data_IF_892337522789
#
_entry.id   IF_892337522789
#
_cell.length_a   1.000
_cell.length_b   1.000
_cell.length_c   1.000
_cell.angle_alpha   90.00
_cell.angle_beta   90.00
_cell.angle_gamma   90.00
#
_symmetry.space_group_name_H-M   'P 1'
#
loop_
_entity.id
_entity.type
_entity.pdbx_description
1 polymer ?
#
# COMPACT_ATOMS: atom_id res chain seq x y z
N UNK A 1 -19.49 -16.61 -7.80
CA UNK A 1 -18.58 -15.98 -7.06
C UNK A 1 -18.93 -13.96 -6.70
N UNK A 2 -19.37 -13.79 -5.35
CA UNK A 2 -19.45 -12.70 -5.24
C UNK A 2 -18.43 -11.66 -5.06
N UNK A 3 -17.64 -11.41 -6.00
CA UNK A 3 -16.38 -10.53 -5.92
C UNK A 3 -16.46 -8.85 -5.71
N UNK A 4 -16.06 -8.51 -4.07
CA UNK A 4 -15.58 -6.86 -4.21
C UNK A 4 -14.73 -6.50 -3.94
N UNK A 5 -14.40 -5.13 -3.60
CA UNK A 5 -13.34 -4.79 -3.33
C UNK A 5 -13.89 -3.54 -1.59
N UNK A 6 -12.67 -4.85 -0.89
CA UNK A 6 -13.13 -3.97 0.21
C UNK A 6 -11.98 -3.00 0.87
N UNK A 7 -12.84 -1.59 1.12
CA UNK A 7 -11.72 -0.38 1.33
C UNK A 7 -11.99 0.00 2.86
N UNK A 8 -10.48 -0.07 3.54
CA UNK A 8 -10.50 0.20 4.75
C UNK A 8 -9.22 1.32 5.42
N UNK A 9 -9.76 2.46 5.19
CA UNK A 9 -9.00 3.41 5.97
C UNK A 9 -8.49 3.21 7.59
N UNK A 10 -7.49 2.85 8.50
CA UNK A 10 -6.98 2.93 9.49
C UNK A 10 -6.97 4.39 9.61
N UNK A 11 -7.82 5.00 10.29
CA UNK A 11 -7.83 6.65 11.12
C UNK A 11 -6.80 6.82 11.52
N UNK A 12 -6.52 5.74 12.53
CA UNK A 12 -5.77 6.35 13.94
C UNK A 12 -6.13 5.13 14.94
N UNK A 13 -5.67 5.28 16.11
CA UNK A 13 -6.01 4.66 17.51
C UNK A 13 -5.32 5.56 19.09
N UNK A 14 -6.40 5.37 19.56
CA UNK A 14 -5.87 5.94 21.16
C UNK A 14 -5.09 5.52 22.58
N UNK A 15 -5.25 6.03 22.97
CA UNK A 15 -4.62 5.18 24.64
C UNK A 15 -3.73 3.75 24.60
N UNK A 16 -2.86 3.83 23.01
CA UNK A 16 -2.28 2.87 22.84
C UNK A 16 -1.25 2.88 24.62
N UNK A 17 -0.91 1.64 24.95
CA UNK A 17 0.09 1.69 25.81
C UNK A 17 1.32 1.31 25.43
N UNK A 18 2.57 1.74 25.93
CA UNK A 18 3.65 1.79 25.17
C UNK A 18 4.24 0.31 25.56
N UNK A 19 5.04 -0.40 24.43
CA UNK A 19 5.66 -1.37 24.73
C UNK A 19 7.07 -1.45 24.82
N UNK A 20 7.80 0.10 24.70
CA UNK A 20 9.35 0.11 24.88
C UNK A 20 9.80 0.83 26.31
N UNK A 21 10.45 0.39 26.59
CA UNK A 21 11.24 0.43 28.50
C UNK A 21 11.62 1.97 28.10
N UNK A 22 12.68 2.36 27.01
CA UNK A 22 13.19 3.32 26.79
C UNK A 22 12.99 4.39 25.53
N UNK A 23 12.34 4.23 24.78
CA UNK A 23 12.25 5.07 23.46
C UNK A 23 10.42 5.03 23.67
N UNK A 24 9.91 6.03 23.33
CA UNK A 24 8.65 6.42 22.88
C UNK A 24 7.85 5.37 21.67
N UNK A 25 6.44 5.11 22.11
CA UNK A 25 5.82 4.93 21.01
C UNK A 25 5.80 4.98 19.69
N UNK A 26 6.21 4.70 18.67
CA UNK A 26 6.26 4.55 17.08
C UNK A 26 5.51 3.94 16.48
N UNK A 27 4.20 3.71 16.70
CA UNK A 27 3.46 2.49 16.05
C UNK A 27 2.32 3.11 14.58
N UNK A 28 2.40 1.65 13.83
CA UNK A 28 2.11 1.69 12.56
C UNK A 28 1.35 0.55 12.61
N UNK A 29 -0.04 0.55 11.70
CA UNK A 29 -0.87 -0.26 11.30
C UNK A 29 -0.26 -1.58 10.03
N UNK A 30 -0.26 -3.00 10.46
CA UNK A 30 -0.64 -4.15 9.25
C UNK A 30 -1.57 -4.29 9.74
N UNK A 31 -2.53 -4.66 8.18
CA UNK A 31 -3.76 -5.17 8.16
C UNK A 31 -3.40 -6.27 7.34
N UNK A 32 -4.12 -7.34 7.60
CA UNK A 32 -4.21 -8.32 6.90
C UNK A 32 -5.26 -9.17 7.13
N UNK A 33 -5.85 -10.32 6.07
CA UNK A 33 -7.21 -11.38 6.14
C UNK A 33 -6.80 -12.61 6.61
N UNK A 34 -7.05 -13.17 7.26
CA UNK A 34 -7.20 -14.52 7.93
C UNK A 34 -8.25 -15.20 8.24
N UNK A 35 -8.20 -16.49 7.91
CA UNK A 35 -9.07 -17.22 8.39
C UNK A 35 -8.60 -17.70 10.29
N UNK A 36 -9.82 -18.51 10.81
CA UNK A 36 -9.73 -19.29 12.43
C UNK A 36 -8.10 -20.05 12.20
N UNK A 37 -7.76 -20.54 11.67
CA UNK A 37 -6.64 -21.65 11.62
C UNK A 37 -5.38 -20.97 11.48
N UNK A 38 -5.50 -19.37 11.32
CA UNK A 38 -4.29 -18.46 10.78
C UNK A 38 -3.61 -18.40 9.72
N UNK A 39 -4.18 -19.01 8.27
CA UNK A 39 -3.79 -18.97 7.27
C UNK A 39 -3.81 -17.73 6.61
N UNK A 40 -2.67 -17.31 5.88
CA UNK A 40 -2.99 -15.30 5.31
C UNK A 40 -3.36 -15.71 4.10
N UNK A 41 -4.40 -14.77 3.91
CA UNK A 41 -5.28 -14.90 2.36
C UNK A 41 -5.07 -13.09 1.92
N UNK A 42 -4.40 -12.23 2.78
CA UNK A 42 -4.40 -11.56 2.10
C UNK A 42 -3.17 -10.66 3.53
N UNK A 43 -1.77 -10.00 3.12
CA UNK A 43 -1.04 -9.09 3.78
C UNK A 43 -0.83 -7.63 3.26
N UNK A 44 -0.61 -6.98 4.33
CA UNK A 44 -0.11 -5.43 3.46
C UNK A 44 1.28 -5.29 3.82
N UNK A 45 2.16 -6.16 4.05
CA UNK A 45 3.56 -5.85 4.11
C UNK A 45 4.28 -4.81 3.52
N UNK A 46 3.86 -4.54 2.83
CA UNK A 46 4.19 -3.37 1.93
C UNK A 46 3.50 -1.69 1.91
N UNK A 47 2.70 -1.92 2.69
CA UNK A 47 2.13 -0.19 3.16
C UNK A 47 2.09 -0.16 4.79
N UNK A 48 3.81 0.88 5.37
CA UNK A 48 3.56 1.04 6.76
C UNK A 48 3.36 2.65 6.74
N UNK A 49 2.73 3.07 6.89
CA UNK A 49 2.56 4.57 7.76
C UNK A 49 3.09 4.47 9.04
N UNK A 50 4.23 5.18 9.47
CA UNK A 50 4.61 5.65 11.10
C UNK A 50 4.21 6.81 11.38
N UNK A 51 3.53 6.65 11.97
CA UNK A 51 3.38 8.40 13.19
C UNK A 51 4.28 8.39 13.85
N UNK A 52 5.20 9.60 13.74
CA UNK A 52 6.32 9.37 14.32
C UNK A 52 6.20 10.35 15.60
N UNK A 53 5.55 10.93 15.70
CA UNK A 53 4.67 11.95 16.69
C UNK A 53 3.03 11.72 17.88
N UNK A 54 2.69 10.83 16.80
CA UNK A 54 0.77 10.92 18.09
C UNK A 54 1.16 9.56 19.32
N UNK A 55 2.48 9.14 19.12
CA UNK A 55 2.57 8.22 20.45
C UNK A 55 1.52 7.00 20.61
N UNK A 56 1.20 7.40 21.72
CA UNK A 56 -0.17 6.23 21.95
C UNK A 56 -1.32 6.97 21.35
N UNK A 57 -1.65 7.99 20.35
CA UNK A 57 -2.38 8.58 20.03
C UNK A 57 -2.21 8.89 18.22
N UNK A 58 -1.92 8.21 17.77
CA UNK A 58 -1.41 7.76 16.39
C UNK A 58 -2.77 8.43 15.59
N UNK A 59 -2.28 8.73 14.51
CA UNK A 59 -2.97 9.27 13.55
C UNK A 59 -2.51 8.83 12.16
N UNK A 60 -2.74 7.92 11.22
CA UNK A 60 -2.25 7.58 9.98
C UNK A 60 -2.88 8.03 8.81
N UNK A 61 -4.49 7.36 8.60
CA UNK A 61 -5.82 7.91 7.40
C UNK A 61 -5.10 7.18 6.23
N UNK A 62 -4.76 6.12 6.73
CA UNK A 62 -4.85 5.03 5.32
C UNK A 62 -5.33 4.01 4.75
N UNK A 63 -5.50 4.22 3.29
CA UNK A 63 -6.55 3.27 2.55
C UNK A 63 -5.52 2.10 2.47
N UNK A 64 -5.86 0.55 2.82
CA UNK A 64 -5.95 -0.71 2.53
C UNK A 64 -6.83 -1.00 1.46
N UNK A 65 -6.86 -1.69 0.04
CA UNK A 65 -8.09 -2.17 -0.73
C UNK A 65 -8.07 -4.19 -0.52
N UNK A 66 -8.59 -4.53 -0.47
CA UNK A 66 -8.37 -6.39 -0.41
C UNK A 66 -9.50 -6.82 -1.30
N UNK A 67 -9.56 -7.35 -2.41
CA UNK A 67 -10.32 -8.25 -3.24
C UNK A 67 -10.68 -9.31 -2.33
N UNK A 68 -11.89 -9.39 -2.05
CA UNK A 68 -12.33 -10.30 -1.64
C UNK A 68 -13.65 -11.16 -1.83
N UNK A 69 -13.76 -12.75 -2.40
CA UNK A 69 -15.34 -12.98 -2.30
C UNK A 69 -15.74 -13.78 -1.41
N UNK A 70 -16.54 -12.88 -1.27
CA UNK A 70 -17.77 -12.71 0.35
C UNK A 70 -18.07 -13.95 0.54
N UNK A 71 -18.41 -15.12 -0.63
CA UNK A 71 -18.78 -16.16 0.13
C UNK A 71 -17.88 -17.03 0.48
N UNK A 72 -16.55 -17.27 -0.47
CA UNK A 72 -15.81 -17.64 0.45
C UNK A 72 -15.36 -17.18 1.69
N UNK A 73 -15.19 -16.02 2.13
CA UNK A 73 -14.83 -15.49 3.03
C UNK A 73 -15.56 -15.78 4.26
N UNK A 74 -17.20 -16.18 4.08
CA UNK A 74 -18.00 -16.34 5.13
C UNK A 74 -18.03 -17.69 5.43
N UNK A 75 -17.64 -18.93 4.37
CA UNK A 75 -17.24 -20.20 4.40
C UNK A 75 -16.06 -20.31 5.34
N UNK A 76 -15.03 -19.71 4.78
CA UNK A 76 -13.73 -19.94 5.81
C UNK A 76 -13.68 -19.24 6.68
N UNK A 77 -14.70 -18.48 7.66
CA UNK A 77 -14.42 -17.54 9.04
C UNK A 77 -13.58 -16.52 8.49
N UNK A 78 -13.10 -16.16 7.82
CA UNK A 78 -12.41 -15.02 7.15
C UNK A 78 -12.54 -14.02 8.21
N UNK A 79 -11.05 -13.08 8.80
CA UNK A 79 -11.00 -12.20 9.51
C UNK A 79 -10.53 -11.56 8.92
N UNK A 80 -11.09 -10.10 9.38
CA UNK A 80 -9.36 -8.66 9.20
C UNK A 80 -8.86 -8.65 10.80
N UNK A 81 -7.96 -8.54 10.28
CA UNK A 81 -6.72 -8.48 11.46
C UNK A 81 -6.21 -6.86 11.02
N UNK A 82 -6.33 -5.71 11.52
CA UNK A 82 -5.29 -4.90 12.40
C UNK A 82 -4.40 -4.74 13.44
N UNK A 83 -3.47 -5.33 12.73
CA UNK A 83 -2.23 -5.20 13.58
C UNK A 83 -1.13 -4.20 13.91
N UNK A 84 -0.84 -3.86 15.21
CA UNK A 84 -0.15 -2.14 15.58
C UNK A 84 0.93 -3.02 16.18
N UNK A 85 2.27 -2.49 15.09
CA UNK A 85 3.75 -2.58 15.59
C UNK A 85 3.93 -1.32 16.63
N UNK A 86 5.31 -1.33 16.62
CA UNK A 86 6.17 -0.10 16.83
C UNK A 86 7.25 -0.37 16.46
N UNK A 87 7.87 0.85 15.64
CA UNK A 87 8.86 0.67 14.83
C UNK A 87 9.88 1.05 16.18
N UNK A 88 11.40 0.21 16.31
CA UNK A 88 12.45 0.45 17.01
C UNK A 88 13.67 1.14 16.29
N UNK A 89 14.45 2.02 16.90
CA UNK A 89 14.99 2.91 16.13
C UNK A 89 16.21 2.21 16.32
N UNK A 90 16.69 1.18 17.40
CA UNK A 90 17.61 -0.10 17.44
C UNK A 90 17.80 -0.92 15.54
N UNK A 91 18.46 -0.68 14.74
CA UNK A 91 18.27 -1.49 13.99
C UNK A 91 18.59 -3.09 13.95
N UNK A 92 18.79 -3.75 14.82
CA UNK A 92 19.18 -4.69 14.93
C UNK A 92 18.45 -5.56 15.65
N UNK A 93 17.23 -4.64 16.45
CA UNK A 93 15.83 -5.70 16.64
C UNK A 93 14.99 -5.71 16.13
N UNK A 94 14.08 -6.45 15.74
CA UNK A 94 12.49 -6.72 14.69
C UNK A 94 12.15 -5.30 16.05
N UNK A 95 10.55 -4.87 14.90
CA UNK A 95 9.58 -3.92 15.47
C UNK A 95 8.99 -4.76 16.42
N UNK A 96 7.85 -4.15 17.67
CA UNK A 96 7.61 -4.65 18.85
C UNK A 96 6.15 -4.78 18.44
N UNK A 97 5.46 -5.98 18.80
CA UNK A 97 4.31 -5.58 18.89
C UNK A 97 3.32 -5.38 19.72
N UNK A 98 2.51 -4.18 19.61
CA UNK A 98 1.38 -3.63 20.17
C UNK A 98 0.29 -4.76 20.94
N UNK A 99 0.17 -4.63 20.04
CA UNK A 99 -1.98 -5.42 19.77
C UNK A 99 -2.37 -5.39 18.51
N UNK A 100 -3.65 -5.78 18.52
CA UNK A 100 -4.16 -5.95 17.29
C UNK A 100 -6.04 -6.12 17.62
N UNK A 101 -6.66 -5.38 16.66
CA UNK A 101 -7.91 -5.88 16.28
C UNK A 101 -8.78 -7.25 15.74
N UNK A 102 -8.93 -7.51 15.49
CA UNK A 102 -9.83 -8.76 14.63
C UNK A 102 -11.05 -8.56 14.72
N UNK A 103 -11.83 -8.42 13.37
CA UNK A 103 -13.08 -8.59 12.76
C UNK A 103 -13.74 -9.42 11.90
N UNK A 104 -14.40 -10.08 12.42
CA UNK A 104 -14.84 -11.40 11.21
C UNK A 104 -15.84 -10.31 9.72
N UNK A 105 -15.46 -10.98 8.56
CA UNK A 105 -15.66 -10.26 7.69
C UNK A 105 -17.33 -10.15 7.29
N UNK A 106 -18.10 -11.43 8.13
CA UNK A 106 -19.34 -11.39 7.65
C UNK A 106 -20.04 -10.29 8.65
N UNK A 107 -19.28 -10.14 9.75
CA UNK A 107 -19.81 -8.89 10.58
C UNK A 107 -19.41 -7.80 9.80
N UNK A 108 -18.64 -7.77 8.66
CA UNK A 108 -18.63 -5.95 8.02
C UNK A 108 -19.88 -5.94 7.37
N UNK A 109 -20.01 -7.05 6.61
CA UNK A 109 -20.91 -7.55 5.27
C UNK A 109 -22.60 -7.38 6.01
N UNK A 110 -22.60 -8.01 7.14
CA UNK A 110 -24.16 -7.61 7.53
C UNK A 110 -24.43 -6.14 8.09
N UNK A 111 -23.51 -5.38 8.63
CA UNK A 111 -23.67 -3.99 8.77
C UNK A 111 -24.02 -3.23 7.26
N UNK A 112 -23.25 -3.77 5.81
CA UNK A 112 -23.32 -3.26 4.98
C UNK A 112 -25.04 -2.91 3.90
N UNK A 113 -26.13 -2.76 3.90
CA UNK A 113 -27.03 -2.68 3.97
C UNK A 113 -27.28 -2.32 2.40
N UNK A 114 -26.83 -1.06 2.18
CA UNK A 114 -26.89 -0.10 0.87
C UNK A 114 -24.94 0.30 0.23
N UNK A 115 -24.88 0.08 -1.25
CA UNK A 115 -23.98 -0.27 -2.02
C UNK A 115 -22.85 1.11 -1.46
N UNK A 116 -23.14 2.22 -1.25
CA UNK A 116 -22.07 3.53 -1.41
C UNK A 116 -21.91 3.98 0.27
N UNK A 117 -22.21 3.23 1.46
CA UNK A 117 -22.41 4.12 2.81
C UNK A 117 -21.03 3.57 3.49
N UNK A 118 -20.03 4.57 3.36
CA UNK A 118 -18.77 4.62 4.40
C UNK A 118 -19.29 3.90 5.70
N UNK A 119 -18.78 3.11 6.14
CA UNK A 119 -19.14 2.78 7.78
C UNK A 119 -17.78 3.13 8.35
N UNK A 120 -17.77 3.79 9.86
CA UNK A 120 -16.62 4.09 11.35
C UNK A 120 -17.24 2.89 12.25
N UNK A 121 -16.03 2.77 12.68
CA UNK A 121 -16.03 1.39 13.93
C UNK A 121 -14.94 2.25 14.61
N UNK A 122 -14.91 1.50 15.81
CA UNK A 122 -14.13 2.16 17.13
C UNK A 122 -13.79 0.73 17.16
N UNK A 123 -12.61 -0.35 17.57
CA UNK A 123 -12.35 -1.45 18.30
C UNK A 123 -10.98 -1.53 19.41
N UNK A 124 -11.73 -2.63 20.59
CA UNK A 124 -10.34 -1.77 21.16
C UNK A 124 -9.22 -3.41 20.80
N UNK A 125 -7.99 -2.55 20.75
CA UNK A 125 -6.47 -3.03 20.90
C UNK A 125 -6.21 -4.14 21.86
N UNK A 126 -6.70 -5.47 21.37
CA UNK A 126 -5.81 -6.50 22.44
C UNK A 126 -4.82 -6.75 22.25
N UNK A 127 -3.94 -7.28 23.55
CA UNK A 127 -2.86 -7.74 23.29
C UNK A 127 -2.52 -8.94 23.51
N UNK A 128 -1.16 -9.73 23.27
CA UNK A 128 -1.51 -11.59 23.21
C UNK A 128 -2.21 -12.28 24.27
N UNK A 129 -2.61 -11.68 25.62
CA UNK A 129 -3.44 -12.20 26.36
C UNK A 129 -4.87 -11.77 26.86
N UNK A 130 -4.91 -10.82 25.26
CA UNK A 130 -6.92 -10.94 25.38
C UNK A 130 -6.74 -9.08 26.46
N UNK A 131 -6.03 -8.61 26.48
CA UNK A 131 -6.29 -7.42 27.68
C UNK A 131 -6.53 -6.15 27.03
N UNK A 132 -7.44 -5.41 26.60
CA UNK A 132 -7.69 -4.09 26.22
C UNK A 132 -6.09 -3.51 26.49
N UNK A 133 -5.62 -2.61 25.50
CA UNK A 133 -4.82 -1.46 25.71
C UNK A 133 -4.57 -0.36 24.74
N UNK A 134 -5.46 0.50 24.66
CA UNK A 134 -5.85 1.16 23.81
C UNK A 134 -7.72 0.96 23.01
N UNK A 135 -7.38 1.52 22.01
CA UNK A 135 -8.95 1.69 20.85
C UNK A 135 -8.25 2.21 19.50
N UNK A 136 -8.64 1.60 18.47
CA UNK A 136 -8.61 1.68 17.25
C UNK A 136 -9.29 2.48 16.45
N UNK A 137 -9.64 3.14 15.58
CA UNK A 137 -10.32 3.90 14.76
C UNK A 137 -9.82 3.45 13.60
N UNK A 138 -10.99 2.75 12.76
CA UNK A 138 -11.47 2.60 10.73
C UNK A 138 -12.44 2.54 10.30
N UNK A 139 -12.35 3.09 9.41
CA UNK A 139 -13.94 3.22 8.57
C UNK A 139 -13.24 2.07 7.67
N UNK A 140 -14.56 1.90 7.07
CA UNK A 140 -14.36 0.30 6.03
C UNK A 140 -15.73 0.76 4.98
N UNK A 141 -15.65 0.51 3.58
CA UNK A 141 -16.65 0.25 2.79
C UNK A 141 -16.51 -0.99 1.33
N UNK A 142 -17.32 -1.74 1.48
CA UNK A 142 -17.61 -2.63 -0.11
C UNK A 142 -17.69 -1.71 -1.29
N UNK A 143 -17.15 -1.98 -2.36
CA UNK A 143 -17.26 -1.78 -3.32
C UNK A 143 -18.60 -2.35 -4.00
N UNK A 144 -18.47 -1.88 -5.35
CA UNK A 144 -19.29 -2.64 -6.33
C UNK A 144 -19.24 -4.10 -6.73
N UNK A 145 -19.72 -5.10 -6.74
CA UNK A 145 -19.69 -6.38 -6.93
C UNK A 145 -18.90 -5.92 -8.55
N UNK A 146 -17.83 -6.96 -8.66
CA UNK A 146 -17.50 -6.81 -10.21
C UNK A 146 -17.76 -7.29 -11.21
N UNK A 147 -19.09 -7.92 -10.99
CA UNK A 147 -20.46 -8.16 -11.63
C UNK A 147 -20.39 -7.10 -12.56
N UNK A 148 -20.91 -5.79 -12.19
CA UNK A 148 -20.94 -4.24 -12.29
C UNK A 148 -19.17 -3.84 -12.93
N UNK A 149 -18.74 -3.86 -14.53
CA UNK A 149 -17.26 -2.46 -14.75
C UNK A 149 -18.01 -1.37 -14.26
N UNK A 150 -17.15 -0.66 -13.63
CA UNK A 150 -17.51 0.47 -13.37
C UNK A 150 -18.58 1.26 -14.23
N UNK A 151 -19.30 1.91 -14.34
CA UNK A 151 -20.17 2.89 -15.51
C UNK A 151 -19.05 3.39 -15.67
N UNK A 152 -18.55 3.64 -17.06
CA UNK A 152 -17.34 4.78 -17.30
C UNK A 152 -17.42 5.60 -16.73
N UNK A 153 -16.74 6.49 -15.97
CA UNK A 153 -16.49 7.80 -15.90
C UNK A 153 -17.59 8.63 -16.73
N UNK A 154 -18.46 9.36 -16.53
CA UNK A 154 -19.18 10.57 -17.32
C UNK A 154 -18.54 11.17 -18.20
N UNK A 155 -18.49 10.16 -19.46
CA UNK A 155 -18.08 10.92 -20.58
C UNK A 155 -18.92 12.53 -20.67
N UNK A 156 -17.98 13.61 -21.08
CA UNK A 156 -18.72 15.22 -20.72
C UNK A 156 -19.73 14.69 -22.19
N UNK A 157 -20.46 15.03 -21.66
CA UNK A 157 -21.58 14.78 -22.75
C UNK A 157 -21.75 16.18 -23.58
N UNK A 158 -20.74 16.36 -24.72
CA UNK A 158 -21.10 17.41 -25.48
C UNK A 158 -20.11 16.72 -26.74
N UNK A 159 -21.44 16.49 -27.86
CA UNK A 159 -21.15 15.58 -29.29
C UNK A 159 -20.47 16.41 -29.97
N UNK A 160 -19.25 15.41 -30.33
CA UNK A 160 -18.29 15.39 -31.88
C UNK A 160 -18.07 14.13 -31.98
N UNK A 161 -18.57 14.09 -33.44
CA UNK A 161 -17.70 12.57 -34.18
C UNK A 161 -16.43 12.18 -33.99
N UNK A 162 -15.98 10.97 -33.92
CA UNK A 162 -14.93 10.43 -34.04
C UNK A 162 -14.44 10.85 -35.66
N UNK A 163 -12.74 11.93 -35.41
CA UNK A 163 -12.61 11.97 -36.78
C UNK A 163 -11.46 10.03 -36.65
N UNK A 164 -12.05 9.99 -37.54
CA UNK A 164 -11.22 8.34 -38.11
C UNK A 164 -10.04 8.95 -38.62
N UNK A 165 -8.64 9.02 -38.51
CA UNK A 165 -8.01 9.17 -39.45
C UNK A 165 -7.81 7.99 -40.70
N UNK A 166 -8.38 8.82 -41.69
CA UNK A 166 -8.68 7.36 -43.09
C UNK A 166 -6.95 7.34 -43.66
N UNK A 167 -6.50 6.18 -43.93
CA UNK A 167 -5.47 5.65 -45.17
C UNK A 167 -6.11 6.03 -46.60
N UNK A 168 -5.49 6.86 -47.16
CA UNK A 168 -5.71 6.92 -48.60
C UNK A 168 -4.88 5.57 -49.11
N UNK A 169 -5.67 5.11 -50.06
CA UNK A 169 -4.85 4.20 -51.02
C UNK A 169 -4.84 4.91 -52.33
N UNK A 170 -3.55 5.18 -52.76
CA UNK A 170 -3.51 5.33 -54.22
C UNK A 170 -3.41 6.59 -55.21
N UNK A 171 -1.95 7.12 -55.45
CA UNK A 171 -2.79 8.13 -56.74
C UNK A 171 -1.45 9.00 -57.11
N UNK A 172 -0.01 8.94 -56.75
CA UNK A 172 0.81 9.24 -57.25
C UNK A 172 2.23 10.28 -56.63
N UNK A 173 3.51 9.81 -56.88
CA UNK A 173 4.62 9.73 -56.01
C UNK A 173 5.11 10.96 -56.21
N UNK A 174 5.80 11.61 -54.47
CA UNK A 174 7.01 12.31 -54.68
C UNK A 174 8.03 11.94 -53.74
N UNK A 175 9.34 11.55 -54.23
CA UNK A 175 10.48 11.44 -53.76
C UNK A 175 11.13 10.56 -52.42
N UNK A 176 11.40 9.72 -52.46
CA UNK A 176 12.30 8.71 -51.66
C UNK A 176 14.17 8.72 -51.86
N UNK A 177 14.26 8.96 -50.91
CA UNK A 177 16.11 9.09 -50.86
C UNK A 177 16.58 8.52 -49.12
N UNK A 178 17.20 8.14 -48.81
CA UNK A 178 16.72 6.37 -48.15
C UNK A 178 17.27 6.12 -46.77
N UNK A 179 16.69 5.14 -45.98
CA UNK A 179 17.18 4.60 -44.59
C UNK A 179 18.32 3.79 -45.41
N UNK A 180 19.37 3.81 -44.42
CA UNK A 180 20.39 2.55 -44.05
C UNK A 180 20.92 2.16 -42.90
N UNK A 181 19.73 0.94 -42.54
CA UNK A 181 20.92 0.04 -41.36
C UNK A 181 21.43 -1.21 -42.14
N UNK A 182 22.62 -1.48 -41.54
CA UNK A 182 23.46 -2.38 -41.35
C UNK A 182 24.69 -3.16 -41.18
N UNK A 183 25.13 -2.84 -40.19
CA UNK A 183 26.23 -4.07 -39.83
C UNK A 183 27.75 -3.66 -40.72
N UNK A 184 28.73 -3.87 -39.62
CA UNK A 184 30.19 -4.48 -39.51
C UNK A 184 31.56 -3.81 -39.91
N UNK A 185 31.64 -3.92 -38.76
CA UNK A 185 33.38 -4.11 -38.12
C UNK A 185 34.32 -2.85 -39.14
N UNK A 186 35.76 -2.19 -39.12
CA UNK A 186 36.41 -2.77 -38.25
C UNK A 186 37.21 -1.32 -37.52
N UNK A 187 37.23 -1.12 -35.85
CA UNK A 187 38.99 -0.74 -35.42
C UNK A 187 39.57 0.75 -36.40
N UNK A 188 39.38 1.86 -35.51
CA UNK A 188 41.05 2.13 -34.77
C UNK A 188 40.31 3.73 -34.30
N UNK A 189 40.91 3.59 -33.11
CA UNK A 189 42.05 4.79 -31.96
C UNK A 189 42.02 6.03 -32.30
N UNK A 190 41.53 7.01 -31.99
CA UNK A 190 43.25 8.05 -31.79
C UNK A 190 42.43 8.42 -30.34
N UNK A 191 43.80 9.03 -29.26
CA UNK A 191 44.12 9.06 -28.31
C UNK A 191 43.68 10.58 -28.07
N UNK A 192 44.06 11.46 -27.00
CA UNK A 192 44.23 12.32 -26.57
C UNK A 192 43.79 13.70 -25.76
N UNK A 193 44.51 14.08 -24.00
CA UNK A 193 44.21 14.78 -23.34
C UNK A 193 43.40 15.17 -22.86
N UNK A 194 42.40 15.92 -21.96
CA UNK A 194 43.37 15.95 -20.61
C UNK A 194 42.43 16.07 -19.08
N UNK A 195 42.77 15.21 -17.93
CA UNK A 195 42.60 16.01 -16.54
C UNK A 195 42.36 16.98 -16.10
N UNK A 196 41.36 17.63 -14.98
CA UNK A 196 41.66 16.89 -13.73
C UNK A 196 40.55 17.40 -12.64
N UNK A 197 40.06 16.86 -11.62
CA UNK A 197 39.70 16.61 -10.59
C UNK A 197 38.21 17.38 -9.96
N UNK A 198 37.12 16.77 -9.29
CA UNK A 198 37.63 16.07 -8.00
C UNK A 198 36.32 17.02 -7.01
N UNK A 199 35.11 16.30 -6.25
CA UNK A 199 35.94 15.92 -5.32
C UNK A 199 34.67 15.19 -4.56
N UNK A 200 34.75 13.86 -4.07
CA UNK A 200 33.98 12.95 -3.42
C UNK A 200 34.59 13.14 -1.51
N UNK A 201 33.87 13.04 -1.11
CA UNK A 201 34.33 12.78 0.53
C UNK A 201 33.47 12.14 1.87
N UNK A 202 33.14 10.73 1.56
CA UNK A 202 32.71 10.16 2.93
C UNK A 202 33.44 10.68 4.12
N UNK A 203 32.40 10.66 4.98
CA UNK A 203 32.67 10.61 5.93
C UNK A 203 32.69 9.40 7.30
N UNK A 204 33.06 8.22 7.36
CA UNK A 204 33.43 7.12 8.50
C UNK A 204 34.52 7.52 9.12
N UNK A 205 34.50 6.89 10.00
CA UNK A 205 35.27 6.54 11.16
C UNK A 205 35.80 7.52 11.90
N UNK A 206 35.72 7.93 13.59
CA UNK A 206 36.34 8.78 13.80
C UNK A 206 36.71 7.59 15.46
N UNK A 207 37.53 7.01 15.95
CA UNK A 207 37.77 6.28 16.98
C UNK A 207 39.14 5.68 16.97
N UNK A 208 39.86 5.51 17.60
CA UNK A 208 41.22 5.40 18.22
C UNK A 208 42.48 6.69 17.64
N UNK A 209 43.09 7.30 18.27
CA UNK A 209 43.97 7.13 20.07
C UNK A 209 44.85 8.24 20.02
N UNK A 210 44.90 8.73 21.47
CA UNK A 210 45.43 9.53 22.13
C UNK A 210 45.08 9.93 23.83
N UNK A 211 45.37 8.98 24.72
CA UNK A 211 46.65 9.10 25.76
C UNK A 211 46.36 7.92 26.32
#
# INVERSE_FOLDING_TARGET
>A
MVQTVLEIVVEGATGLESVHLIQGLLPYPVVSIRDSDGNFYYDSENKKAVDLNGGSNPVWRVLFEFNIDIVEAQQKQLHLIVRLESHRIVPCCPDKYVGEVRVPIEELVKDFGDADEKKSTTRPVLNKKGKARGSLTFTYKFGRTLDHPPAALPQPADGNPVAQIPQPANGNPVAQIPQRYNDGHPIVKAAVGGVTSGLVTSLSNLIRDSL
#
